data_IF_073167947981
#
_entry.id   IF_073167947981
#
_cell.length_a   1.000
_cell.length_b   1.000
_cell.length_c   1.000
_cell.angle_alpha   90.00
_cell.angle_beta   90.00
_cell.angle_gamma   90.00
#
_symmetry.space_group_name_H-M   'P 1'
#
loop_
_entity.id
_entity.type
_entity.pdbx_description
1 polymer ?
#
# COMPACT_ATOMS: atom_id res chain seq x y z
N UNK A 1 39.13 12.52 -5.83
CA UNK A 1 38.22 11.31 -5.62
C UNK A 1 37.00 12.19 -5.56
N UNK A 2 35.91 12.27 -6.03
CA UNK A 2 35.18 13.22 -6.26
C UNK A 2 34.01 12.97 -4.98
N UNK A 3 33.92 13.94 -3.92
CA UNK A 3 33.35 13.71 -2.58
C UNK A 3 32.26 13.68 -2.95
N UNK A 4 31.28 12.90 -3.17
CA UNK A 4 29.79 13.32 -3.56
C UNK A 4 28.74 14.28 -2.28
N UNK A 5 28.95 15.54 -2.84
CA UNK A 5 28.14 16.35 -1.92
C UNK A 5 26.98 15.46 -1.63
N UNK A 6 26.41 14.97 -0.36
CA UNK A 6 25.43 14.46 -0.46
C UNK A 6 24.46 15.95 -0.13
N UNK A 7 23.50 16.56 -1.39
CA UNK A 7 22.61 17.02 -1.39
C UNK A 7 21.91 17.47 -0.21
N UNK A 8 21.90 18.39 0.77
CA UNK A 8 21.24 18.82 2.12
C UNK A 8 20.13 19.27 0.63
N UNK A 9 19.51 18.31 0.81
CA UNK A 9 17.79 18.53 0.38
C UNK A 9 17.62 19.44 1.48
N UNK A 10 17.19 20.31 1.92
CA UNK A 10 16.54 21.23 2.61
C UNK A 10 14.93 20.48 3.23
N UNK A 11 15.30 19.16 3.78
CA UNK A 11 14.20 18.42 3.90
C UNK A 11 14.19 19.16 5.90
N UNK A 12 13.30 19.81 5.92
CA UNK A 12 13.17 20.88 6.70
C UNK A 12 11.35 21.59 6.54
N UNK A 13 11.05 20.50 5.85
CA UNK A 13 9.20 21.33 5.50
C UNK A 13 9.03 20.98 7.31
N UNK A 14 8.04 22.13 7.89
CA UNK A 14 7.36 22.10 9.02
C UNK A 14 6.61 20.81 8.90
N UNK A 15 7.00 19.70 9.16
CA UNK A 15 6.16 18.66 9.66
C UNK A 15 4.70 18.92 10.65
N UNK A 16 3.88 18.77 10.39
CA UNK A 16 2.46 19.31 11.50
C UNK A 16 2.43 17.81 12.00
N UNK A 17 3.31 17.46 13.27
CA UNK A 17 3.48 16.43 14.30
C UNK A 17 1.89 16.49 14.72
N UNK A 18 0.79 17.54 14.98
CA UNK A 18 -0.40 17.19 15.62
C UNK A 18 -1.43 16.90 15.13
N UNK A 19 -0.94 16.76 13.63
CA UNK A 19 -2.11 16.22 12.73
C UNK A 19 -1.54 15.44 12.19
N UNK A 20 -0.42 14.94 11.59
CA UNK A 20 0.48 13.91 10.73
C UNK A 20 1.04 12.72 11.85
N UNK A 21 1.53 13.01 13.22
CA UNK A 21 1.69 12.26 14.03
C UNK A 21 3.55 12.68 13.96
N UNK A 22 4.52 11.90 14.56
CA UNK A 22 5.65 12.41 14.53
C UNK A 22 6.56 11.63 13.69
N UNK A 23 6.14 10.51 13.71
CA UNK A 23 6.69 9.15 12.28
C UNK A 23 6.44 9.79 11.06
N UNK A 24 5.50 10.31 11.09
CA UNK A 24 5.19 10.69 9.00
C UNK A 24 5.96 11.55 8.36
N UNK A 25 6.88 12.34 8.84
CA UNK A 25 8.05 13.20 8.49
C UNK A 25 9.04 12.41 7.92
N UNK A 26 9.29 13.23 6.71
CA UNK A 26 10.80 12.35 6.02
C UNK A 26 11.76 11.90 6.97
N UNK A 27 12.15 12.68 7.84
CA UNK A 27 12.89 12.92 9.18
C UNK A 27 12.49 11.57 10.20
N UNK A 28 11.14 10.95 10.55
CA UNK A 28 11.25 9.98 11.08
C UNK A 28 11.08 8.56 10.13
N UNK A 29 11.23 8.63 8.66
CA UNK A 29 11.38 7.62 7.90
C UNK A 29 12.78 7.32 8.09
N UNK A 30 13.85 8.52 8.21
CA UNK A 30 14.91 8.24 7.97
C UNK A 30 15.48 8.18 9.65
N UNK A 31 14.58 7.87 11.17
CA UNK A 31 14.92 7.37 12.18
C UNK A 31 15.59 5.69 12.75
N UNK A 32 16.27 5.53 13.41
CA UNK A 32 16.26 3.87 13.22
C UNK A 32 15.11 3.48 13.76
N UNK A 33 14.94 2.24 13.00
CA UNK A 33 13.98 1.00 13.41
C UNK A 33 13.83 0.64 14.51
N UNK A 34 12.78 -0.01 15.18
CA UNK A 34 12.91 -0.48 16.61
C UNK A 34 13.38 -2.05 15.93
N UNK A 35 14.20 -2.12 17.03
CA UNK A 35 15.54 -2.79 16.60
C UNK A 35 14.54 -4.89 16.43
N UNK A 36 13.46 -4.39 17.41
CA UNK A 36 12.80 -5.99 17.00
C UNK A 36 12.18 -5.84 14.99
N UNK A 37 11.30 -4.66 14.81
CA UNK A 37 10.91 -4.43 14.04
C UNK A 37 11.54 -4.94 12.66
N UNK A 38 12.76 -4.23 12.61
CA UNK A 38 14.21 -4.69 12.04
C UNK A 38 13.84 -6.03 11.94
N UNK A 39 14.13 -6.86 12.99
CA UNK A 39 14.34 -8.36 12.69
C UNK A 39 13.32 -9.22 11.89
N UNK A 40 12.09 -8.69 12.65
CA UNK A 40 10.50 -9.13 11.96
C UNK A 40 10.94 -9.09 10.17
N UNK A 41 11.28 -7.57 9.92
CA UNK A 41 11.69 -7.38 8.34
C UNK A 41 12.54 -8.38 7.33
N UNK A 42 13.35 -8.68 8.33
CA UNK A 42 14.63 -9.33 7.82
C UNK A 42 14.20 -10.82 7.73
N UNK A 43 13.26 -11.25 8.88
CA UNK A 43 13.11 -13.00 9.46
C UNK A 43 12.08 -12.93 7.71
N UNK A 44 10.87 -11.85 7.79
CA UNK A 44 9.96 -12.14 6.78
C UNK A 44 10.48 -11.78 5.09
N UNK A 45 11.67 -11.85 4.75
CA UNK A 45 12.63 -11.05 3.68
C UNK A 45 13.23 -12.43 3.49
N UNK A 46 14.06 -13.09 4.24
CA UNK A 46 14.12 -14.12 4.53
C UNK A 46 13.41 -15.60 4.24
N UNK A 47 12.23 -15.54 4.84
CA UNK A 47 11.46 -16.78 4.28
C UNK A 47 10.85 -16.31 2.70
N UNK A 48 10.80 -15.11 2.50
CA UNK A 48 10.53 -14.79 1.16
C UNK A 48 11.35 -15.31 -0.23
N UNK A 49 12.48 -14.96 0.19
CA UNK A 49 13.70 -15.90 -0.80
C UNK A 49 13.47 -17.13 -0.51
N UNK A 50 13.38 -18.27 0.48
CA UNK A 50 13.70 -19.12 0.63
C UNK A 50 12.12 -19.77 -0.31
N UNK A 51 11.13 -18.99 -0.18
CA UNK A 51 9.77 -19.88 -0.78
C UNK A 51 9.94 -19.54 -2.05
N UNK A 52 10.67 -18.50 -2.82
CA UNK A 52 11.05 -18.19 -4.12
C UNK A 52 12.00 -19.55 -4.38
N UNK A 53 13.24 -19.76 -3.51
CA UNK A 53 13.84 -20.71 -3.70
C UNK A 53 12.98 -22.15 -4.15
N UNK A 54 12.75 -22.55 -2.77
CA UNK A 54 11.79 -23.53 -3.13
C UNK A 54 10.39 -23.49 -4.55
N UNK A 55 10.15 -23.03 -4.96
CA UNK A 55 9.01 -22.82 -6.04
C UNK A 55 10.43 -22.69 -7.51
N UNK A 56 11.52 -22.30 -7.43
CA UNK A 56 12.08 -22.04 -8.93
C UNK A 56 12.58 -24.02 -8.48
N UNK A 57 13.10 -24.66 -7.49
CA UNK A 57 13.19 -25.89 -7.25
C UNK A 57 12.20 -27.15 -8.08
N UNK A 58 11.42 -26.41 -7.50
CA UNK A 58 10.07 -27.75 -7.70
C UNK A 58 9.29 -27.12 -9.44
N UNK A 59 9.24 -25.84 -9.93
CA UNK A 59 8.71 -25.86 -11.17
C UNK A 59 9.61 -25.38 -11.90
N UNK A 60 11.11 -24.88 -11.30
CA UNK A 60 11.99 -24.27 -12.54
C UNK A 60 11.83 -22.82 -12.40
N UNK A 61 13.28 -22.47 -13.32
CA UNK A 61 13.29 -20.42 -12.66
C UNK A 61 12.21 -20.08 -13.71
N UNK A 62 11.71 -20.58 -14.67
CA UNK A 62 10.73 -19.42 -15.94
C UNK A 62 9.37 -19.69 -14.55
N UNK A 63 9.50 -20.07 -13.62
CA UNK A 63 8.04 -19.78 -12.70
C UNK A 63 8.01 -18.63 -12.28
N UNK A 64 9.70 -18.67 -11.60
CA UNK A 64 9.53 -17.21 -11.26
C UNK A 64 9.54 -15.73 -11.69
N UNK A 65 9.84 -15.64 -12.77
CA UNK A 65 9.69 -14.71 -14.18
C UNK A 65 8.22 -15.05 -14.14
N UNK A 66 7.14 -15.42 -14.38
CA UNK A 66 5.84 -15.31 -14.78
C UNK A 66 5.53 -14.70 -13.38
N UNK A 67 5.68 -15.38 -12.29
CA UNK A 67 5.25 -15.01 -10.93
C UNK A 67 5.48 -13.32 -10.87
N UNK A 68 6.56 -13.15 -10.85
CA UNK A 68 7.02 -11.75 -11.01
C UNK A 68 6.41 -10.80 -12.07
N UNK A 69 6.22 -11.18 -13.38
CA UNK A 69 5.30 -10.58 -14.12
C UNK A 69 3.82 -10.73 -13.90
N UNK A 70 3.09 -11.61 -13.24
CA UNK A 70 2.11 -11.60 -12.47
C UNK A 70 1.58 -10.91 -11.38
N UNK A 71 2.83 -10.45 -11.12
CA UNK A 71 3.10 -9.64 -9.86
C UNK A 71 2.61 -7.74 -10.32
N UNK A 72 3.53 -7.97 -11.78
CA UNK A 72 2.78 -6.52 -12.13
C UNK A 72 2.06 -5.81 -12.76
N UNK A 73 1.25 -7.19 -13.38
CA UNK A 73 -0.04 -6.82 -13.88
C UNK A 73 -0.89 -6.46 -13.00
N UNK A 74 -1.22 -7.75 -11.74
CA UNK A 74 -2.10 -7.44 -10.88
C UNK A 74 -2.19 -6.17 -9.40
N UNK A 75 -0.72 -5.70 -9.78
CA UNK A 75 -0.91 -4.47 -8.94
C UNK A 75 -1.03 -2.98 -9.37
N UNK A 76 -1.67 -3.10 -11.20
CA UNK A 76 -2.28 -2.15 -11.66
C UNK A 76 -3.59 -2.02 -11.77
N UNK A 77 -4.32 -3.52 -10.71
CA UNK A 77 -5.84 -3.44 -10.92
C UNK A 77 -6.49 -3.48 -9.55
N UNK A 78 -6.59 -2.13 -9.55
CA UNK A 78 -7.46 -1.73 -8.33
C UNK A 78 -9.31 -1.43 -8.92
N UNK A 79 -10.01 -2.55 -7.25
CA UNK A 79 -11.20 -2.27 -7.48
C UNK A 79 -11.26 -1.14 -7.79
N UNK A 80 -12.28 -0.29 -7.91
CA UNK A 80 -12.96 0.81 -8.06
C UNK A 80 -13.29 1.17 -6.57
N UNK A 81 -12.99 2.50 -5.62
CA UNK A 81 -13.30 2.53 -4.46
C UNK A 81 -14.74 3.06 -4.27
N UNK A 82 -15.07 1.79 -2.82
CA UNK A 82 -16.37 1.54 -2.50
C UNK A 82 -16.10 1.21 -1.13
N UNK A 83 -17.18 0.79 -0.79
CA UNK A 83 -17.28 0.39 0.95
C UNK A 83 -16.50 -0.56 1.75
N UNK A 84 -15.92 -1.40 0.42
CA UNK A 84 -15.05 -2.53 1.13
C UNK A 84 -13.31 -1.95 1.12
N UNK A 85 -12.51 -2.28 1.75
CA UNK A 85 -10.90 -1.83 1.76
C UNK A 85 -10.02 -2.61 0.93
N UNK A 86 -10.48 -3.16 0.91
CA UNK A 86 -9.15 -4.22 0.17
C UNK A 86 -9.26 -3.83 -1.46
N UNK A 87 -7.98 -2.83 -2.03
CA UNK A 87 -8.61 -2.67 -3.24
C UNK A 87 -7.49 -3.38 -4.38
N UNK A 88 -6.88 -3.94 -3.78
CA UNK A 88 -5.69 -5.17 -4.52
C UNK A 88 -6.06 -6.52 -4.61
N UNK A 89 -7.16 -7.13 -4.53
CA UNK A 89 -7.25 -8.21 -3.60
C UNK A 89 -6.24 -9.45 -4.51
N UNK A 90 -6.39 -9.32 -6.42
CA UNK A 90 -5.78 -10.23 -7.14
C UNK A 90 -4.18 -10.32 -6.52
N UNK A 91 -3.33 -9.29 -6.72
CA UNK A 91 -2.51 -9.07 -5.66
C UNK A 91 -1.82 -9.69 -4.36
N UNK A 92 -3.17 -9.52 -3.53
CA UNK A 92 -3.16 -9.75 -2.13
C UNK A 92 -3.16 -11.42 -2.08
N UNK A 93 -3.61 -11.87 -3.09
CA UNK A 93 -3.73 -13.14 -3.03
C UNK A 93 -3.28 -14.17 -3.85
N UNK A 94 -1.97 -13.19 -4.65
CA UNK A 94 -0.34 -13.29 -5.12
C UNK A 94 0.58 -13.50 -4.34
N UNK A 95 0.75 -12.97 -3.22
CA UNK A 95 1.35 -12.23 -2.39
C UNK A 95 1.66 -13.05 -1.23
N UNK A 96 0.07 -13.80 -1.05
CA UNK A 96 -0.65 -14.34 0.27
C UNK A 96 -0.86 -13.20 1.69
N UNK A 97 -0.37 -12.21 1.49
CA UNK A 97 -1.15 -11.28 1.97
C UNK A 97 -2.37 -11.58 2.61
N UNK A 98 -3.36 -11.76 1.83
CA UNK A 98 -4.43 -11.94 1.99
C UNK A 98 -4.85 -13.11 3.67
N UNK A 99 -3.94 -14.16 3.58
CA UNK A 99 -4.02 -14.86 4.92
C UNK A 99 -3.43 -14.32 6.55
N UNK A 100 -2.54 -13.32 5.82
CA UNK A 100 -2.08 -12.46 7.26
C UNK A 100 -3.20 -11.50 7.63
N UNK A 101 -3.18 -11.61 9.27
CA UNK A 101 -3.58 -11.04 9.86
C UNK A 101 -2.56 -9.26 10.04
N UNK A 102 -3.54 -8.51 9.92
CA UNK A 102 -2.80 -7.16 9.86
C UNK A 102 -3.69 -6.08 11.45
N UNK A 103 -3.08 -5.28 11.66
CA UNK A 103 -3.76 -4.54 12.88
C UNK A 103 -5.38 -4.00 12.74
N UNK A 104 -5.58 -3.65 11.17
CA UNK A 104 -6.62 -2.96 10.74
C UNK A 104 -7.50 -4.04 10.78
N UNK A 105 -7.45 -5.62 10.83
CA UNK A 105 -8.43 -6.45 11.34
C UNK A 105 -8.85 -6.41 12.82
N UNK A 106 -7.76 -5.82 13.46
CA UNK A 106 -8.32 -6.13 14.86
C UNK A 106 -8.94 -4.84 15.52
N UNK A 107 -8.52 -4.13 15.27
CA UNK A 107 -9.28 -2.57 15.40
C UNK A 107 -9.64 -1.54 13.92
N UNK A 108 -11.32 -1.69 14.22
CA UNK A 108 -11.80 -0.82 12.88
C UNK A 108 -10.88 0.39 11.80
N UNK A 109 -10.50 0.42 10.78
CA UNK A 109 -10.56 1.64 10.12
C UNK A 109 -11.23 2.41 10.55
N UNK A 110 -10.76 3.88 10.25
CA UNK A 110 -11.56 5.17 10.18
C UNK A 110 -12.88 4.98 9.16
N UNK A 111 -12.70 3.74 8.23
CA UNK A 111 -13.01 3.76 6.96
C UNK A 111 -14.26 2.63 6.90
N UNK A 112 -14.01 2.14 8.39
CA UNK A 112 -14.75 0.71 8.75
C UNK A 112 -15.95 1.41 9.58
N UNK A 113 -16.26 3.11 9.78
CA UNK A 113 -16.99 3.70 10.96
C UNK A 113 -17.73 3.37 9.77
N UNK A 114 -19.51 3.42 10.91
CA UNK A 114 -20.51 3.71 10.47
C UNK A 114 -21.11 5.11 10.26
N UNK A 115 -20.32 5.78 9.96
CA UNK A 115 -20.09 7.44 9.93
C UNK A 115 -19.71 7.60 8.51
N UNK A 116 -19.23 6.60 8.30
CA UNK A 116 -17.76 6.65 6.63
C UNK A 116 -19.00 6.40 5.58
N UNK A 117 -19.40 7.56 4.75
CA UNK A 117 -20.35 7.44 3.38
C UNK A 117 -19.18 7.26 2.67
N UNK A 118 -18.94 6.16 1.97
CA UNK A 118 -18.45 6.21 0.99
C UNK A 118 -18.54 7.00 -0.56
N UNK A 119 -17.77 7.53 -1.69
CA UNK A 119 -18.19 8.52 -2.55
C UNK A 119 -19.38 7.35 -3.04
N UNK A 120 -20.00 8.19 -3.59
CA UNK A 120 -21.44 7.92 -4.92
C UNK A 120 -20.50 7.66 -5.95
N UNK A 121 -20.11 6.23 -6.64
CA UNK A 121 -19.23 6.10 -7.42
C UNK A 121 -20.56 6.08 -8.64
N UNK A 122 -21.89 5.42 -8.65
CA UNK A 122 -22.52 5.94 -9.79
C UNK A 122 -22.58 7.45 -10.26
N UNK A 123 -22.76 7.90 -9.13
CA UNK A 123 -22.76 9.76 -9.64
C UNK A 123 -21.23 9.95 -10.23
N UNK A 124 -20.37 10.05 -9.72
CA UNK A 124 -19.31 9.62 -9.80
C UNK A 124 -18.85 9.54 -11.89
N UNK A 125 -19.61 8.24 -11.99
CA UNK A 125 -19.44 7.47 -13.52
C UNK A 125 -20.05 8.45 -14.00
N UNK A 126 -21.39 8.74 -14.28
CA UNK A 126 -22.18 9.57 -14.78
C UNK A 126 -21.97 11.16 -15.13
N UNK A 127 -21.03 11.45 -14.16
CA UNK A 127 -19.92 13.21 -14.23
C UNK A 127 -18.31 12.90 -15.68
N UNK A 128 -18.21 11.68 -15.35
CA UNK A 128 -17.24 11.01 -16.12
C UNK A 128 -17.81 11.01 -17.59
N UNK A 129 -19.19 9.97 -17.73
CA UNK A 129 -19.76 10.25 -19.10
C UNK A 129 -20.57 10.99 -19.57
N UNK A 130 -20.24 12.35 -18.60
CA UNK A 130 -20.79 13.53 -18.95
C UNK A 130 -22.60 13.31 -19.34
N UNK A 131 -23.27 12.56 -18.42
CA UNK A 131 -24.94 12.00 -18.11
C UNK A 131 -24.77 12.96 -17.06
N UNK A 132 -24.14 13.39 -16.18
CA UNK A 132 -24.69 14.73 -14.84
C UNK A 132 -23.57 15.66 -15.14
N UNK A 133 -23.82 16.92 -14.05
CA UNK A 133 -23.36 17.43 -13.86
C UNK A 133 -22.96 17.72 -12.07
N UNK A 134 -21.75 17.71 -12.00
CA UNK A 134 -21.23 18.05 -10.49
C UNK A 134 -20.16 17.62 -10.33
N UNK A 135 -19.42 17.76 -8.77
CA UNK A 135 -18.37 16.95 -8.93
C UNK A 135 -18.17 15.48 -8.77
N UNK A 136 -16.80 15.39 -9.14
CA UNK A 136 -17.11 13.42 -9.81
C UNK A 136 -17.30 12.72 -8.06
N UNK A 137 -17.13 12.83 -6.92
CA UNK A 137 -17.48 12.44 -5.58
C UNK A 137 -18.62 13.94 -4.49
N UNK A 138 -19.60 14.04 -5.16
CA UNK A 138 -20.26 15.05 -4.11
C UNK A 138 -19.66 14.43 -2.40
N UNK A 139 -18.98 16.03 -2.40
CA UNK A 139 -18.70 15.94 -1.21
C UNK A 139 -20.03 16.67 0.25
N UNK A 140 -20.13 16.36 1.29
CA UNK A 140 -21.52 16.68 1.57
C UNK A 140 -21.94 18.19 2.09
N UNK A 141 -23.18 18.73 1.96
CA UNK A 141 -23.52 19.51 2.54
C UNK A 141 -23.69 19.68 3.79
#
# INVERSE_FOLDING_TARGET
MASGSIVKKEVGENHDVLRFGFNNSVKGDLAPQHPIQATVHKEAKFWADKKRFGAEAIYGSAFNIRKDLDAQILSKFQRPPGALPSSMLGYEALTGSLDDFGFEDYLNLPQDSDSFHAPDMHHGMEVLLGLSKGPICPSFN
#
